data_IF_456887292180
#
_entry.id   IF_456887292180
#
_cell.length_a   1.000
_cell.length_b   1.000
_cell.length_c   1.000
_cell.angle_alpha   90.00
_cell.angle_beta   90.00
_cell.angle_gamma   90.00
#
_symmetry.space_group_name_H-M   'P 1'
#
loop_
_entity.id
_entity.type
_entity.pdbx_description
1 polymer ?
#
# COMPACT_ATOMS: atom_id res chain seq x y z
N UNK A 1 24.64 4.09 -23.14
CA UNK A 1 24.69 2.42 -22.40
C UNK A 1 23.74 1.82 -21.90
N UNK A 2 23.56 0.66 -22.87
CA UNK A 2 22.44 -0.33 -21.96
C UNK A 2 22.61 -0.38 -20.60
N UNK A 3 21.76 0.42 -19.75
CA UNK A 3 21.70 -0.31 -18.52
C UNK A 3 21.05 -2.12 -18.42
N UNK A 4 22.10 -2.71 -17.50
CA UNK A 4 21.40 -4.20 -18.03
C UNK A 4 20.11 -4.13 -16.91
N UNK A 5 19.74 -4.74 -17.76
CA UNK A 5 18.32 -5.03 -16.85
C UNK A 5 18.34 -5.76 -15.32
N UNK A 6 18.07 -5.13 -14.23
CA UNK A 6 18.68 -6.05 -12.91
C UNK A 6 17.72 -7.05 -12.42
N UNK A 7 18.14 -8.57 -12.94
CA UNK A 7 17.35 -9.28 -12.89
C UNK A 7 17.04 -9.81 -11.82
N UNK A 8 17.93 -9.69 -10.66
CA UNK A 8 17.98 -10.08 -9.18
C UNK A 8 16.27 -10.07 -8.77
N UNK A 9 15.67 -9.94 -8.96
CA UNK A 9 14.39 -10.07 -8.11
C UNK A 9 13.34 -10.69 -9.20
N UNK A 10 13.76 -11.02 -10.64
CA UNK A 10 12.98 -12.25 -11.18
C UNK A 10 13.46 -13.71 -11.29
N UNK A 11 14.32 -13.76 -9.83
CA UNK A 11 14.08 -14.95 -9.27
C UNK A 11 12.75 -15.63 -8.72
N UNK A 12 12.50 -16.90 -9.12
CA UNK A 12 11.12 -17.24 -8.96
C UNK A 12 11.47 -17.80 -7.06
N UNK A 13 10.48 -17.55 -6.39
CA UNK A 13 10.64 -18.05 -5.06
C UNK A 13 9.08 -18.81 -4.61
N UNK A 14 8.90 -19.66 -3.86
CA UNK A 14 7.27 -20.26 -3.71
C UNK A 14 6.97 -19.32 -2.59
N UNK A 15 5.64 -18.82 -3.62
CA UNK A 15 5.12 -18.06 -2.51
C UNK A 15 4.11 -18.38 -1.43
N UNK A 16 3.83 -18.47 -0.46
CA UNK A 16 2.73 -19.26 0.48
C UNK A 16 1.49 -18.23 0.84
N UNK A 17 0.55 -17.87 0.11
CA UNK A 17 -0.46 -17.04 0.43
C UNK A 17 -2.09 -17.90 0.78
N UNK A 18 -2.48 -17.06 2.19
CA UNK A 18 -3.34 -17.85 2.62
C UNK A 18 -4.79 -16.66 1.99
N UNK A 19 -5.89 -17.12 1.00
CA UNK A 19 -6.52 -16.45 0.51
C UNK A 19 -7.93 -15.77 1.74
N UNK A 20 -8.08 -14.69 1.90
CA UNK A 20 -9.58 -14.95 3.63
C UNK A 20 -10.79 -15.27 2.46
N UNK A 21 -10.77 -15.04 1.26
CA UNK A 21 -11.97 -15.47 0.47
C UNK A 21 -12.86 -16.63 0.38
N UNK A 22 -11.26 -17.93 0.78
CA UNK A 22 -11.75 -19.12 -0.03
C UNK A 22 -11.28 -19.87 1.46
N UNK A 23 -10.70 -19.41 2.58
CA UNK A 23 -9.70 -20.47 3.64
C UNK A 23 -8.94 -21.40 2.91
N UNK A 24 -8.54 -20.66 1.70
CA UNK A 24 -7.36 -21.92 0.87
C UNK A 24 -5.89 -21.38 0.89
N UNK A 25 -4.98 -22.14 1.35
CA UNK A 25 -3.18 -21.82 1.44
C UNK A 25 -2.93 -22.16 -0.11
N UNK A 26 -2.76 -20.59 -1.25
CA UNK A 26 -1.84 -21.05 -2.38
C UNK A 26 -0.45 -20.91 -2.44
N UNK A 27 -0.23 -21.91 -2.57
CA UNK A 27 1.73 -22.16 -3.06
C UNK A 27 1.70 -21.80 -4.50
N UNK A 28 2.31 -21.07 -4.82
CA UNK A 28 2.72 -21.02 -6.13
C UNK A 28 4.38 -20.30 -5.96
N UNK A 29 4.90 -20.89 -7.81
CA UNK A 29 6.31 -20.28 -7.75
C UNK A 29 6.20 -18.61 -8.40
N UNK A 30 6.43 -17.77 -7.61
CA UNK A 30 5.83 -16.76 -8.32
C UNK A 30 7.52 -15.70 -8.37
N UNK A 31 7.72 -14.52 -9.24
CA UNK A 31 9.16 -13.87 -9.06
C UNK A 31 9.13 -13.48 -7.72
N UNK A 32 10.44 -12.66 -7.20
CA UNK A 32 10.46 -12.05 -6.29
C UNK A 32 10.20 -10.72 -6.19
N UNK A 33 9.97 -10.01 -7.15
CA UNK A 33 9.43 -8.63 -6.96
C UNK A 33 8.13 -8.49 -6.93
N UNK A 34 6.70 -9.98 -7.49
CA UNK A 34 5.78 -9.52 -7.09
C UNK A 34 5.29 -9.91 -5.78
N UNK A 35 6.25 -10.65 -5.59
CA UNK A 35 5.90 -11.07 -3.98
C UNK A 35 6.47 -9.88 -3.11
N UNK A 36 7.21 -9.06 -3.27
CA UNK A 36 7.81 -7.96 -2.55
C UNK A 36 6.35 -6.67 -2.39
N UNK A 37 6.34 -7.07 -3.50
CA UNK A 37 4.94 -5.81 -4.40
C UNK A 37 3.15 -6.33 -3.86
N UNK A 38 3.18 -7.54 -3.42
CA UNK A 38 1.92 -8.27 -2.61
C UNK A 38 1.91 -8.13 -1.51
N UNK A 39 3.37 -8.17 -0.72
CA UNK A 39 3.39 -7.59 0.80
C UNK A 39 3.40 -6.32 0.98
N UNK A 40 3.61 -5.91 0.43
CA UNK A 40 4.13 -3.97 0.35
C UNK A 40 2.22 -3.78 0.54
N UNK A 41 1.02 -4.35 -0.59
CA UNK A 41 0.21 -3.69 -0.63
C UNK A 41 -0.93 -4.69 0.57
N UNK A 42 -0.62 -5.75 0.93
CA UNK A 42 -1.11 -6.18 2.10
C UNK A 42 -1.08 -5.15 3.34
N UNK A 43 0.00 -4.91 3.33
CA UNK A 43 0.23 -3.97 4.83
C UNK A 43 0.51 -2.57 4.34
N UNK A 44 -0.01 -2.40 3.21
CA UNK A 44 -1.14 -0.98 3.13
C UNK A 44 -2.53 -0.79 3.20
N UNK A 45 -3.32 -2.10 3.18
CA UNK A 45 -4.34 -2.42 3.25
C UNK A 45 -4.31 -2.72 4.77
N UNK A 46 -3.54 -3.05 5.45
CA UNK A 46 -3.80 -3.20 7.07
C UNK A 46 -3.91 -1.82 7.99
N UNK A 47 -2.89 -0.74 7.35
CA UNK A 47 -2.53 0.30 8.14
C UNK A 47 -3.64 1.46 7.80
N UNK A 48 -4.09 1.83 6.61
CA UNK A 48 -4.27 2.81 6.00
C UNK A 48 -5.87 2.36 4.80
N UNK A 49 -6.77 2.83 5.09
CA UNK A 49 -7.81 3.09 3.86
C UNK A 49 -7.86 4.31 2.90
N UNK A 50 -8.35 4.64 1.92
CA UNK A 50 -8.17 5.57 1.45
C UNK A 50 -6.35 5.86 0.36
N UNK A 51 -5.38 5.37 0.26
CA UNK A 51 -4.71 5.40 -0.88
C UNK A 51 -5.29 5.08 -1.79
N UNK A 52 -6.45 4.53 -2.21
CA UNK A 52 -7.06 3.92 -3.30
C UNK A 52 -8.14 5.04 -3.90
N UNK A 53 -8.25 6.48 -3.39
CA UNK A 53 -9.12 6.76 -3.97
C UNK A 53 -7.87 8.39 -4.80
N UNK A 54 -6.69 8.09 -4.55
CA UNK A 54 -5.68 9.02 -5.54
C UNK A 54 -5.98 10.23 -5.15
N UNK A 55 -5.61 10.47 -3.65
CA UNK A 55 -5.83 12.05 -3.26
C UNK A 55 -4.46 12.69 -2.96
N UNK A 56 -3.67 11.68 -3.73
CA UNK A 56 -2.30 11.87 -3.83
C UNK A 56 -1.60 11.85 -2.63
N UNK A 57 -1.67 10.78 -1.70
CA UNK A 57 -0.62 10.59 -0.74
C UNK A 57 0.44 9.17 -1.42
N UNK A 58 1.76 9.63 -0.90
CA UNK A 58 2.90 8.98 -1.14
C UNK A 58 3.69 8.51 -0.08
N UNK A 59 4.76 7.56 -0.08
CA UNK A 59 5.39 7.10 0.72
C UNK A 59 6.49 6.43 0.23
N UNK A 60 6.76 5.63 0.98
CA UNK A 60 8.33 4.27 0.70
C UNK A 60 7.91 3.38 1.50
N UNK A 61 8.29 2.20 0.83
CA UNK A 61 8.33 1.23 2.11
C UNK A 61 9.99 0.71 2.16
N UNK A 62 10.64 0.02 3.47
CA UNK A 62 11.71 -0.06 3.98
C UNK A 62 11.82 -1.59 3.97
N UNK A 63 12.08 -2.24 3.73
CA UNK A 63 12.71 -3.95 4.40
C UNK A 63 13.87 -3.90 4.99
N UNK A 64 13.84 -4.29 5.63
CA UNK A 64 14.82 -4.49 7.16
C UNK A 64 15.16 -6.41 7.48
N UNK A 65 15.81 -6.67 6.15
CA UNK A 65 15.77 -8.06 6.26
C UNK A 65 16.47 -8.92 7.15
N UNK A 66 17.50 -8.15 7.82
CA UNK A 66 18.14 -8.89 8.90
C UNK A 66 17.24 -8.69 10.52
N UNK A 67 16.54 -7.94 10.79
CA UNK A 67 15.99 -7.70 11.55
C UNK A 67 14.00 -8.08 11.78
N UNK A 68 13.98 -8.48 10.10
CA UNK A 68 12.95 -9.32 9.82
C UNK A 68 11.51 -7.95 9.75
N UNK A 69 12.17 -7.25 9.52
CA UNK A 69 11.22 -5.55 9.82
C UNK A 69 9.91 -5.19 8.40
N UNK A 70 9.25 -4.97 8.24
CA UNK A 70 8.55 -3.81 7.07
C UNK A 70 8.43 -2.52 7.76
N UNK A 71 8.74 -1.41 7.26
CA UNK A 71 8.38 -0.07 7.71
C UNK A 71 7.68 0.74 6.41
N UNK A 72 6.83 0.99 6.46
CA UNK A 72 6.04 1.93 5.76
C UNK A 72 6.41 3.58 6.12
N UNK A 73 6.86 4.39 5.77
CA UNK A 73 6.58 5.66 5.60
C UNK A 73 5.56 6.05 4.64
N UNK A 74 4.40 6.84 5.36
CA UNK A 74 3.05 7.12 4.48
C UNK A 74 2.90 9.15 4.77
N UNK A 75 2.83 9.21 3.54
CA UNK A 75 2.68 10.62 3.95
C UNK A 75 0.49 10.94 3.39
N UNK A 76 -0.31 10.73 3.90
CA UNK A 76 -1.31 11.28 3.41
C UNK A 76 -1.55 12.90 3.28
N UNK A 77 -2.00 13.28 2.23
CA UNK A 77 -2.94 14.81 1.63
C UNK A 77 -4.41 14.48 2.74
N UNK A 78 -4.97 15.42 3.06
CA UNK A 78 -6.30 15.50 3.68
C UNK A 78 -6.38 16.84 3.28
N UNK A 79 -7.56 17.52 2.35
CA UNK A 79 -7.88 18.30 2.23
C UNK A 79 -9.68 18.30 2.34
N UNK A 80 -9.83 19.32 3.71
CA UNK A 80 -10.87 19.65 4.02
C UNK A 80 -11.68 20.97 3.74
N UNK A 81 -12.88 21.15 3.67
CA UNK A 81 -13.24 22.23 3.24
C UNK A 81 -14.77 22.56 4.12
N UNK A 82 -14.85 23.12 5.35
CA UNK A 82 -16.21 23.14 5.70
C UNK A 82 -16.66 24.93 5.58
N UNK A 83 -18.22 24.80 5.33
CA UNK A 83 -18.53 25.74 4.76
C UNK A 83 -20.21 25.83 6.09
N UNK A 84 -20.15 26.80 7.01
CA UNK A 84 -21.12 27.43 7.63
C UNK A 84 -21.75 28.86 7.62
N UNK A 85 -22.96 28.66 6.91
CA UNK A 85 -23.36 30.22 7.14
C UNK A 85 -24.53 29.63 7.40
N UNK A 86 -25.11 31.24 8.60
CA UNK A 86 -26.36 31.26 9.68
C UNK A 86 -26.68 32.99 9.35
N UNK A 87 -27.69 32.72 8.99
CA UNK A 87 -28.45 34.01 8.87
C UNK A 87 -29.93 33.94 9.75
N UNK A 88 -29.77 34.97 10.74
CA UNK A 88 -31.09 35.39 11.79
C UNK A 88 -31.85 36.25 11.26
N UNK A 89 -32.56 36.58 10.62
CA UNK A 89 -33.71 37.36 10.48
C UNK A 89 -34.37 37.68 11.60
N UNK A 90 -34.90 38.83 12.43
CA UNK A 90 -35.70 39.30 12.99
C UNK A 90 -36.56 39.85 12.41
N UNK A 91 -38.23 39.27 11.74
CA UNK A 91 -38.83 40.22 11.22
C UNK A 91 -39.77 41.28 12.77
N UNK A 92 -39.35 42.63 12.33
CA UNK A 92 -40.37 43.40 12.56
C UNK A 92 -41.35 43.72 12.78
#
# INVERSE_FOLDING_TARGET
>A
MPEGEDTRLDVLVDAVTARWTDCEIVSERTPLRDVIEQVCYVALAETKGGWENNEGAFGDFRFDVANRTLTLEFNGRYMSTEYSEHSWTEEA
#
